data_IF_063409132953
#
_entry.id   IF_063409132953
#
_cell.length_a   1.000
_cell.length_b   1.000
_cell.length_c   1.000
_cell.angle_alpha   90.00
_cell.angle_beta   90.00
_cell.angle_gamma   90.00
#
_symmetry.space_group_name_H-M   'P 1'
#
loop_
_entity.id
_entity.type
_entity.pdbx_description
1 polymer ?
#
# COMPACT_ATOMS: atom_id res chain seq x y z
N UNK A 1 -3.46 7.24 -3.37
CA UNK A 1 -2.72 6.26 -2.98
C UNK A 1 -2.94 5.25 -3.98
N UNK A 2 -1.58 4.12 -4.20
CA UNK A 2 -1.69 2.86 -4.93
C UNK A 2 -1.61 1.77 -3.60
N UNK A 3 -2.40 0.80 -3.94
CA UNK A 3 -2.30 -0.70 -3.66
C UNK A 3 -1.86 -1.62 -4.57
N UNK A 4 -1.17 -2.53 -3.75
CA UNK A 4 -0.62 -3.78 -4.38
C UNK A 4 -0.78 -5.33 -4.35
N UNK A 5 -1.87 -5.93 -4.60
CA UNK A 5 -2.11 -7.27 -3.67
C UNK A 5 -0.88 -8.13 -4.64
N UNK A 6 -0.89 -8.92 -3.85
CA UNK A 6 -0.15 -10.48 -4.13
C UNK A 6 -0.39 -11.39 -4.69
N UNK A 7 -1.93 -11.73 -4.61
CA UNK A 7 -2.65 -12.53 -4.77
C UNK A 7 -3.87 -12.09 -5.11
N UNK A 8 -4.64 -13.65 -5.25
CA UNK A 8 -6.43 -13.54 -5.52
C UNK A 8 -6.90 -13.20 -4.62
N UNK A 9 -6.73 -13.38 -3.36
CA UNK A 9 -7.36 -13.30 -1.94
C UNK A 9 -7.02 -11.68 -1.51
N UNK A 10 -5.98 -11.07 -1.44
CA UNK A 10 -5.21 -9.63 -2.19
C UNK A 10 -6.06 -8.98 -2.87
N UNK A 11 -6.90 -9.35 -4.04
CA UNK A 11 -7.34 -8.30 -4.98
C UNK A 11 -8.47 -8.11 -4.45
N UNK A 12 -9.52 -9.39 -3.53
CA UNK A 12 -10.87 -8.91 -2.80
C UNK A 12 -10.79 -7.93 -1.71
N UNK A 13 -9.42 -8.44 -1.07
CA UNK A 13 -9.86 -8.04 -0.05
C UNK A 13 -9.57 -6.00 0.16
N UNK A 14 -8.31 -5.81 -0.34
CA UNK A 14 -7.60 -4.95 -0.95
C UNK A 14 -8.46 -3.73 -2.02
N UNK A 15 -9.57 -4.41 -2.94
CA UNK A 15 -10.37 -3.67 -3.78
C UNK A 15 -11.88 -2.86 -2.22
N UNK A 16 -12.14 -3.74 -1.48
CA UNK A 16 -12.90 -2.99 -0.42
C UNK A 16 -11.86 -1.86 0.01
N UNK A 17 -10.75 -2.37 0.30
CA UNK A 17 -10.31 -1.23 1.36
C UNK A 17 -9.56 -0.05 0.53
N UNK A 18 -9.66 -0.47 -0.73
CA UNK A 18 -9.25 1.05 -1.88
C UNK A 18 -10.37 1.86 -1.91
N UNK A 19 -11.90 1.00 -1.80
CA UNK A 19 -13.06 2.40 -1.50
C UNK A 19 -12.94 2.82 -0.68
N UNK A 20 -12.94 2.28 0.72
CA UNK A 20 -12.67 3.49 1.93
C UNK A 20 -11.73 4.16 2.52
N UNK A 21 -10.52 3.79 1.47
CA UNK A 21 -9.08 4.48 1.52
C UNK A 21 -9.95 5.94 0.38
N UNK A 22 -10.41 5.41 -0.92
CA UNK A 22 -10.95 7.07 -1.93
C UNK A 22 -11.84 7.52 -1.37
N UNK A 23 -12.68 7.17 -0.33
CA UNK A 23 -13.92 7.96 -0.03
C UNK A 23 -13.08 8.78 1.62
N UNK A 24 -12.48 8.14 2.28
CA UNK A 24 -11.92 8.66 3.71
C UNK A 24 -11.15 10.12 2.93
N UNK A 25 -9.93 9.87 2.16
CA UNK A 25 -9.23 10.80 1.52
C UNK A 25 -9.74 11.92 0.45
N UNK A 26 -10.52 11.24 -0.15
CA UNK A 26 -11.03 12.25 -1.16
C UNK A 26 -10.17 12.42 -2.38
N UNK A 27 -9.79 10.75 -2.88
CA UNK A 27 -8.63 10.73 -4.01
C UNK A 27 -8.71 9.29 -4.88
N UNK A 28 -8.70 9.71 -5.94
CA UNK A 28 -8.47 8.19 -6.72
C UNK A 28 -7.76 7.02 -5.68
N UNK A 29 -7.67 6.27 -6.12
CA UNK A 29 -6.77 5.37 -5.50
C UNK A 29 -6.47 4.17 -6.79
N UNK A 30 -4.91 4.02 -7.43
CA UNK A 30 -3.86 3.40 -8.36
C UNK A 30 -4.53 1.75 -7.63
N UNK A 31 -4.88 1.09 -8.05
CA UNK A 31 -5.23 -0.19 -8.00
C UNK A 31 -3.60 -1.09 -9.07
N UNK A 32 -3.07 -1.27 -8.73
CA UNK A 32 -2.01 -1.96 -9.46
C UNK A 32 -1.78 -3.18 -9.09
N UNK A 33 -1.69 -4.24 -10.53
CA UNK A 33 -1.46 -5.78 -10.52
C UNK A 33 -0.74 -5.89 -11.54
N UNK A 34 0.16 -6.52 -11.13
CA UNK A 34 1.26 -7.47 -12.42
C UNK A 34 0.38 -8.55 -13.01
N UNK A 35 0.95 -8.61 -14.47
CA UNK A 35 0.87 -10.00 -15.25
C UNK A 35 0.11 -10.86 -14.75
N UNK A 36 0.82 -11.41 -13.40
CA UNK A 36 1.01 -12.80 -13.22
C UNK A 36 -0.22 -12.90 -12.17
N UNK A 37 -0.60 -11.69 -10.70
CA UNK A 37 -1.91 -11.56 -10.16
C UNK A 37 -2.69 -11.85 -11.36
N UNK A 38 -2.76 -10.77 -12.50
CA UNK A 38 -4.17 -11.05 -13.26
C UNK A 38 -4.37 -12.43 -13.82
N UNK A 39 -3.45 -13.10 -14.44
CA UNK A 39 -3.68 -14.25 -14.84
C UNK A 39 -3.78 -15.48 -14.16
N UNK A 40 -3.80 -15.24 -12.48
CA UNK A 40 -3.26 -16.15 -11.46
C UNK A 40 -4.76 -16.48 -11.49
N UNK A 41 -5.05 -17.85 -10.93
CA UNK A 41 -6.41 -18.60 -10.61
C UNK A 41 -6.55 -19.36 -9.10
N UNK A 42 -6.90 -18.98 -8.49
CA UNK A 42 -6.96 -19.49 -6.80
C UNK A 42 -8.25 -19.34 -6.63
N UNK A 43 -8.39 -20.26 -5.20
CA UNK A 43 -9.68 -20.33 -4.00
C UNK A 43 -9.33 -19.20 -3.55
N UNK A 44 -10.92 -18.41 -3.66
CA UNK A 44 -10.76 -17.37 -2.52
C UNK A 44 -12.07 -17.44 -1.66
N UNK A 45 -11.91 -16.92 -0.60
CA UNK A 45 -13.40 -16.25 0.35
C UNK A 45 -14.08 -15.25 0.20
N UNK A 46 -15.13 -15.35 -0.24
CA UNK A 46 -15.99 -14.16 -0.50
C UNK A 46 -16.97 -14.01 0.79
N UNK A 47 -16.47 -12.76 1.29
CA UNK A 47 -17.53 -11.86 2.22
C UNK A 47 -19.62 -11.55 1.57
N UNK A 48 -20.22 -10.92 2.62
CA UNK A 48 -21.49 -11.05 2.23
C UNK A 48 -21.16 -9.36 1.85
N UNK A 49 -22.40 -9.15 1.01
CA UNK A 49 -22.48 -7.75 0.04
C UNK A 49 -22.89 -6.65 0.94
N UNK A 50 -22.10 -5.46 1.75
CA UNK A 50 -22.05 -4.57 1.96
C UNK A 50 -22.86 -3.53 1.42
N UNK A 51 -24.20 -3.35 1.79
CA UNK A 51 -24.87 -1.97 1.07
C UNK A 51 -24.45 -0.48 1.35
N UNK A 52 -24.12 -0.24 0.68
CA UNK A 52 -23.50 1.10 1.23
C UNK A 52 -24.89 2.28 0.79
N UNK A 53 -25.08 3.18 1.48
CA UNK A 53 -26.03 4.67 1.62
C UNK A 53 -25.62 4.85 -0.14
N UNK A 54 -26.95 5.72 -1.02
CA UNK A 54 -26.31 6.58 -2.02
C UNK A 54 -26.00 7.75 -1.10
N UNK A 55 -25.18 8.83 -2.06
CA UNK A 55 -24.91 9.81 -1.63
C UNK A 55 -25.09 11.08 -2.10
N UNK A 56 -25.83 11.88 -2.35
CA UNK A 56 -26.43 12.70 -3.14
C UNK A 56 -25.17 13.64 -3.92
N UNK A 57 -25.07 13.99 -5.13
CA UNK A 57 -24.41 15.09 -5.37
C UNK A 57 -24.51 16.29 -5.03
N UNK A 58 -23.25 16.77 -4.18
CA UNK A 58 -23.17 18.53 -4.18
C UNK A 58 -22.67 18.89 -4.66
N UNK A 59 -23.07 20.31 -5.39
CA UNK A 59 -22.21 21.12 -6.56
C UNK A 59 -21.24 21.47 -5.56
N UNK A 60 -19.97 21.62 -5.68
CA UNK A 60 -19.07 22.50 -4.92
C UNK A 60 -17.17 22.66 -6.44
N UNK A 61 -17.61 24.14 -6.55
CA UNK A 61 -17.04 24.30 -7.93
C UNK A 61 -15.80 24.73 -7.00
N UNK A 62 -15.61 24.87 -6.05
CA UNK A 62 -14.04 25.12 -4.94
C UNK A 62 -13.38 23.89 -4.89
N UNK A 63 -13.96 22.46 -5.04
CA UNK A 63 -13.20 21.46 -4.86
C UNK A 63 -13.32 20.38 -6.60
N UNK A 64 -14.16 20.67 -7.17
CA UNK A 64 -13.82 20.24 -8.64
C UNK A 64 -13.87 20.76 -10.24
N UNK A 65 -13.35 22.56 -9.76
CA UNK A 65 -12.88 23.33 -10.72
C UNK A 65 -11.06 23.15 -10.35
N UNK A 66 -10.13 22.78 -11.28
CA UNK A 66 -9.04 23.24 -11.29
C UNK A 66 -8.71 24.50 -12.27
N UNK A 67 -9.33 25.57 -11.82
CA UNK A 67 -8.65 26.50 -11.99
C UNK A 67 -6.96 27.42 -12.05
N UNK A 68 -6.85 28.03 -12.36
CA UNK A 68 -5.03 28.47 -11.75
C UNK A 68 -5.22 28.89 -10.40
N UNK A 69 -6.63 29.99 -10.23
CA UNK A 69 -6.74 30.64 -8.95
C UNK A 69 -6.74 29.71 -7.57
N UNK A 70 -7.23 28.45 -8.30
CA UNK A 70 -7.23 27.43 -6.86
C UNK A 70 -6.19 26.35 -6.94
N UNK A 71 -5.38 26.38 -7.52
CA UNK A 71 -3.88 25.29 -7.93
C UNK A 71 -3.48 25.41 -6.68
N UNK A 72 -2.90 26.78 -5.91
CA UNK A 72 -2.13 26.58 -4.96
C UNK A 72 -3.27 26.35 -3.51
N UNK A 73 -4.34 26.07 -3.81
CA UNK A 73 -5.06 26.04 -2.23
C UNK A 73 -5.43 24.37 -2.88
N UNK A 74 -5.45 23.51 -3.54
CA UNK A 74 -5.60 22.47 -4.38
C UNK A 74 -4.07 21.95 -3.43
N UNK A 75 -3.52 22.25 -3.88
CA UNK A 75 -1.99 21.82 -3.69
C UNK A 75 -1.39 21.81 -2.56
N UNK A 76 -1.95 22.29 -2.00
CA UNK A 76 -1.65 22.61 -0.10
C UNK A 76 -2.20 21.18 0.74
N UNK A 77 -4.00 21.45 0.20
CA UNK A 77 -4.60 19.92 0.42
C UNK A 77 -4.21 18.84 0.04
N UNK A 78 -3.75 18.64 -1.10
CA UNK A 78 -2.76 17.28 -1.46
C UNK A 78 -1.63 17.43 -0.51
N UNK A 79 -1.01 18.33 -0.26
CA UNK A 79 0.21 17.38 0.39
C UNK A 79 -0.16 17.32 1.93
N UNK A 80 -1.22 17.96 2.30
CA UNK A 80 -1.30 17.40 3.95
C UNK A 80 -1.95 16.39 3.91
N UNK A 81 -2.63 16.41 3.06
CA UNK A 81 -3.38 14.50 2.87
C UNK A 81 -2.49 13.75 2.26
N UNK A 82 -1.36 13.42 1.51
CA UNK A 82 -0.45 12.81 1.69
C UNK A 82 0.47 12.56 2.98
N UNK A 83 0.46 13.34 3.67
CA UNK A 83 1.05 12.67 4.84
C UNK A 83 0.10 12.65 5.97
N UNK A 84 -1.54 12.80 6.10
CA UNK A 84 -2.23 12.06 6.59
C UNK A 84 -2.40 10.39 6.01
N UNK A 85 -1.98 10.19 4.78
CA UNK A 85 -2.16 8.47 4.14
C UNK A 85 -1.03 8.02 4.66
N UNK A 86 0.20 8.67 4.72
CA UNK A 86 1.29 7.79 5.46
C UNK A 86 1.17 7.23 6.41
N UNK A 87 0.39 8.15 7.55
CA UNK A 87 -0.14 8.17 9.15
C UNK A 87 -0.83 6.63 8.77
N UNK A 88 -1.71 6.73 7.95
CA UNK A 88 -3.01 5.31 8.10
C UNK A 88 -2.04 4.71 7.39
N UNK A 89 -1.49 5.00 6.06
CA UNK A 89 -0.72 3.20 5.81
C UNK A 89 0.04 2.83 7.33
N UNK A 90 1.08 3.55 8.04
CA UNK A 90 1.52 2.61 9.04
C UNK A 90 0.77 1.71 9.83
N UNK A 91 -0.79 1.96 9.59
CA UNK A 91 -1.81 1.55 11.00
C UNK A 91 -2.81 0.63 9.88
N UNK A 92 -2.31 0.76 8.89
CA UNK A 92 -3.20 -0.22 7.41
C UNK A 92 -3.09 -1.80 7.43
N UNK A 93 -4.74 -2.33 7.93
CA UNK A 93 -4.24 -4.05 7.49
C UNK A 93 -4.04 -4.62 6.32
N UNK A 94 -3.83 -3.65 5.75
CA UNK A 94 -3.03 -3.94 4.08
C UNK A 94 -1.70 -4.39 3.96
N UNK A 95 -0.96 -3.72 5.48
CA UNK A 95 0.48 -3.88 5.65
C UNK A 95 0.63 -4.37 6.52
N UNK A 96 1.46 -5.94 6.61
CA UNK A 96 0.91 -7.18 7.05
C UNK A 96 2.93 -7.19 7.50
N UNK A 97 3.08 -7.30 8.92
CA UNK A 97 4.35 -7.83 9.44
C UNK A 97 4.01 -9.39 10.12
N UNK A 98 5.23 -9.80 9.58
CA UNK A 98 5.34 -11.28 9.79
C UNK A 98 6.65 -11.67 10.62
N UNK A 99 7.09 -11.79 11.54
CA UNK A 99 8.12 -12.00 12.13
C UNK A 99 8.53 -13.40 12.62
N UNK A 100 10.19 -13.18 12.19
CA UNK A 100 10.82 -14.96 12.34
C UNK A 100 11.74 -14.58 13.47
N UNK A 101 12.67 -15.32 13.38
CA UNK A 101 14.10 -14.87 13.98
C UNK A 101 14.67 -14.11 14.35
N UNK A 102 14.19 -13.14 13.60
CA UNK A 102 14.53 -11.28 13.29
C UNK A 102 16.11 -11.38 12.46
N UNK A 103 16.42 -12.85 12.13
CA UNK A 103 17.99 -12.64 11.52
C UNK A 103 18.26 -11.87 9.87
N UNK A 104 17.06 -11.81 9.40
CA UNK A 104 16.63 -12.05 8.25
C UNK A 104 15.12 -11.28 7.83
N UNK A 105 15.16 -9.68 7.77
CA UNK A 105 13.97 -9.02 7.22
C UNK A 105 14.11 -8.65 5.65
N UNK A 106 12.75 -9.29 5.50
CA UNK A 106 12.52 -9.14 3.69
C UNK A 106 10.95 -8.16 3.72
N UNK A 107 11.50 -7.26 2.82
CA UNK A 107 9.79 -5.57 2.69
C UNK A 107 10.05 -6.18 1.26
N UNK A 108 8.66 -6.65 1.16
CA UNK A 108 8.01 -6.16 -0.15
C UNK A 108 6.51 -6.01 -0.77
N UNK A 109 6.21 -6.24 -2.47
CA UNK A 109 4.88 -5.69 -2.43
C UNK A 109 4.27 -6.47 -3.94
N UNK A 110 3.33 -6.68 -3.61
CA UNK A 110 2.77 -7.33 -5.08
C UNK A 110 3.22 -8.63 -5.04
N UNK A 111 3.30 -9.11 -6.15
CA UNK A 111 3.72 -10.52 -6.00
C UNK A 111 5.32 -10.90 -5.89
N UNK A 112 6.23 -9.66 -5.33
CA UNK A 112 7.31 -10.55 -4.77
C UNK A 112 7.68 -10.62 -3.75
N UNK A 113 6.26 -10.68 -2.70
CA UNK A 113 6.04 -11.01 -1.46
C UNK A 113 6.14 -12.98 -1.83
N UNK A 114 5.20 -12.95 -3.08
CA UNK A 114 5.08 -14.55 -2.96
C UNK A 114 6.53 -15.06 -3.47
N UNK A 115 7.17 -14.29 -4.20
CA UNK A 115 8.65 -15.26 -4.52
C UNK A 115 9.75 -15.06 -3.35
N UNK A 116 9.41 -13.94 -2.38
CA UNK A 116 10.29 -13.88 -1.52
C UNK A 116 9.94 -15.07 -0.46
N UNK A 117 8.72 -15.39 -0.05
CA UNK A 117 8.27 -16.79 0.27
C UNK A 117 8.39 -17.67 0.14
N UNK A 118 8.60 -18.11 -1.11
CA UNK A 118 8.99 -18.96 -1.84
C UNK A 118 10.83 -19.63 -1.62
N UNK A 119 11.63 -18.68 -1.15
CA UNK A 119 12.91 -18.46 -1.80
C UNK A 119 13.34 -18.55 -0.02
N UNK A 120 12.85 -17.56 0.79
CA UNK A 120 13.27 -17.91 2.38
C UNK A 120 12.51 -18.48 3.27
N UNK A 121 11.17 -18.69 2.77
CA UNK A 121 10.51 -19.97 3.68
C UNK A 121 10.00 -19.06 4.88
N UNK A 122 10.68 -19.92 5.96
CA UNK A 122 9.99 -19.70 7.55
C UNK A 122 11.69 -18.53 7.72
N UNK A 123 12.58 -19.03 7.57
CA UNK A 123 13.81 -18.35 7.52
C UNK A 123 13.73 -17.08 7.64
N UNK A 124 12.84 -15.97 7.18
CA UNK A 124 13.29 -14.82 7.27
C UNK A 124 11.56 -14.05 7.96
N UNK A 125 11.66 -13.08 8.58
CA UNK A 125 10.80 -12.00 9.10
C UNK A 125 9.98 -11.29 7.74
N UNK A 126 9.38 -10.65 7.78
CA UNK A 126 8.08 -10.21 6.56
C UNK A 126 7.57 -8.94 6.61
N UNK A 127 7.88 -7.67 6.29
CA UNK A 127 6.75 -6.65 6.19
C UNK A 127 6.36 -7.00 4.30
N UNK A 128 4.95 -7.38 4.42
CA UNK A 128 4.33 -7.32 3.03
C UNK A 128 3.61 -5.40 3.22
N UNK A 129 3.78 -5.14 2.00
CA UNK A 129 3.27 -4.06 1.70
C UNK A 129 1.73 -3.93 0.78
N UNK A 130 1.11 -3.46 0.95
CA UNK A 130 -0.53 -3.86 0.72
C UNK A 130 -0.58 -2.27 -0.11
N UNK A 131 0.34 -1.28 0.76
CA UNK A 131 0.18 0.38 0.52
C UNK A 131 0.81 0.61 -0.03
N UNK A 132 1.71 1.23 -1.26
CA UNK A 132 3.15 1.03 -2.14
C UNK A 132 3.29 2.83 -1.82
N UNK A 133 2.03 3.64 -1.98
CA UNK A 133 2.26 4.61 -2.31
C UNK A 133 1.34 5.59 -1.52
N UNK A 134 1.95 6.42 -0.54
CA UNK A 134 3.00 6.77 -0.33
C UNK A 134 3.57 5.50 0.52
N UNK A 135 4.63 5.19 1.27
CA UNK A 135 5.65 4.17 1.83
C UNK A 135 4.97 4.51 3.36
N UNK A 136 4.91 3.83 3.98
CA UNK A 136 4.64 3.51 5.63
C UNK A 136 5.98 4.02 6.33
N UNK A 137 6.76 4.86 6.39
CA UNK A 137 8.20 4.46 6.52
C UNK A 137 8.05 5.06 7.70
N UNK A 138 7.46 5.13 8.84
CA UNK A 138 7.35 4.49 10.69
C UNK A 138 7.58 3.23 10.51
N UNK A 139 6.46 2.61 9.74
CA UNK A 139 6.74 1.03 10.27
C UNK A 139 7.54 0.43 9.47
N UNK A 140 8.13 1.07 8.66
CA UNK A 140 9.43 0.17 7.95
C UNK A 140 10.22 0.32 8.42
N UNK A 141 10.88 1.43 9.12
CA UNK A 141 11.73 1.83 10.37
C UNK A 141 11.52 0.86 11.33
N UNK A 142 10.58 0.96 11.79
CA UNK A 142 10.10 -0.06 12.85
C UNK A 142 10.49 -1.74 12.87
N UNK A 143 10.24 -2.22 11.35
CA UNK A 143 10.45 -2.77 11.36
C UNK A 143 11.89 -3.58 10.73
N UNK A 144 12.69 -2.68 10.18
CA UNK A 144 13.89 -3.03 9.95
C UNK A 144 14.88 -2.66 11.12
N UNK A 145 14.76 -2.37 12.04
CA UNK A 145 15.70 -1.95 13.79
C UNK A 145 15.14 -3.34 14.53
N UNK A 146 14.25 -4.55 13.94
CA UNK A 146 14.16 -5.79 14.53
C UNK A 146 14.51 -6.91 13.94
N UNK A 147 15.45 -6.42 12.65
CA UNK A 147 16.36 -7.52 11.74
C UNK A 147 17.97 -7.06 11.87
N UNK A 148 18.43 -8.01 11.54
CA UNK A 148 20.17 -7.79 11.80
C UNK A 148 20.31 -8.15 9.87
N UNK A 149 19.85 -8.05 9.52
CA UNK A 149 20.09 -7.89 7.80
C UNK A 149 18.37 -7.87 6.93
N UNK A 150 18.43 -7.02 5.93
CA UNK A 150 17.55 -6.17 5.63
C UNK A 150 17.73 -6.14 4.48
N UNK A 151 16.63 -7.30 3.47
CA UNK A 151 16.59 -6.92 1.87
C UNK A 151 15.39 -6.36 1.69
N UNK A 152 15.12 -5.37 0.07
CA UNK A 152 13.76 -4.92 -0.27
C UNK A 152 13.97 -6.08 -1.98
N UNK A 153 12.61 -6.61 -1.76
CA UNK A 153 12.38 -7.32 -2.71
C UNK A 153 11.21 -6.40 -3.70
N UNK A 154 11.70 -6.38 -5.27
CA UNK A 154 10.58 -5.23 -5.83
C UNK A 154 10.90 -6.07 -6.92
N UNK A 155 9.65 -5.91 -7.65
CA UNK A 155 9.39 -6.42 -9.42
C UNK A 155 10.21 -5.49 -10.27
N UNK A 156 11.17 -5.61 -11.41
CA UNK A 156 11.80 -4.09 -11.84
C UNK A 156 12.08 -3.11 -11.44
N UNK A 157 12.03 -1.91 -10.87
CA UNK A 157 12.88 -0.92 -10.72
C UNK A 157 12.96 -0.50 -9.43
N UNK A 158 13.70 0.10 -8.10
CA UNK A 158 14.15 0.03 -7.12
C UNK A 158 13.42 0.76 -6.37
N UNK A 159 12.02 1.25 -6.97
CA UNK A 159 11.11 2.22 -6.12
C UNK A 159 11.24 2.48 -4.91
N UNK A 160 10.69 1.41 -4.18
CA UNK A 160 10.87 1.14 -2.61
C UNK A 160 11.92 1.43 -1.83
N UNK A 161 13.35 0.71 -2.24
CA UNK A 161 14.58 0.67 -2.17
C UNK A 161 15.53 1.87 -2.00
N UNK A 162 14.87 2.57 -2.93
CA UNK A 162 15.74 4.16 -3.65
C UNK A 162 15.14 4.98 -2.11
N UNK A 163 13.62 4.92 -1.86
CA UNK A 163 13.32 5.75 -0.73
C UNK A 163 13.41 5.21 0.91
N UNK A 164 13.57 3.82 0.71
CA UNK A 164 14.03 3.76 2.04
C UNK A 164 15.29 4.01 2.06
N UNK A 165 16.34 3.72 1.53
CA UNK A 165 17.80 4.59 1.92
C UNK A 165 17.41 5.86 1.71
N UNK A 166 16.59 6.29 0.98
CA UNK A 166 17.23 8.31 0.91
C UNK A 166 16.45 8.48 2.37
N UNK A 167 15.76 8.24 3.11
CA UNK A 167 15.31 7.66 4.48
C UNK A 167 16.42 7.09 5.62
N UNK A 168 17.59 7.13 5.34
CA UNK A 168 18.25 6.79 6.41
C UNK A 168 18.28 5.14 6.69
N UNK A 169 17.27 4.66 6.34
CA UNK A 169 16.50 3.31 6.88
C UNK A 169 18.04 2.40 5.76
N UNK A 170 18.81 1.29 6.53
CA UNK A 170 19.59 0.85 5.31
C UNK A 170 19.76 -1.08 6.56
#
# INVERSE_FOLDING_TARGET
>A
AMVEPSDSQDCIDFMKEAYEISEKFDIPVLFRMTTRVCHSKSVVETGERVQVAHKEYVKNPDKFAATPARAKAHHKRLENRLKQMEAYACASPLNKVEMGDGKVGVISAGVAYQYAREVFGDNASYLKLGITNPLPMELIASFASQVEKLYVVEELEPFMEEQIKAAGIA
#
